data_IF_585238481015
#
_entry.id   IF_585238481015
#
_cell.length_a   1.000
_cell.length_b   1.000
_cell.length_c   1.000
_cell.angle_alpha   90.00
_cell.angle_beta   90.00
_cell.angle_gamma   90.00
#
_symmetry.space_group_name_H-M   'P 1'
#
loop_
_entity.id
_entity.type
_entity.pdbx_description
1 polymer ?
#
# COMPACT_ATOMS: atom_id res chain seq x y z
N UNK A 1 4.90 -0.23 2.73
CA UNK A 1 4.23 0.59 1.86
C UNK A 1 4.43 2.43 2.33
N UNK A 2 4.54 2.97 1.86
CA UNK A 2 4.91 4.57 1.85
C UNK A 2 3.68 5.58 1.10
N UNK A 3 2.99 5.96 1.21
CA UNK A 3 2.74 7.57 0.43
C UNK A 3 3.24 8.68 1.11
N UNK A 4 3.74 9.35 0.46
CA UNK A 4 4.43 10.71 0.26
C UNK A 4 4.62 11.59 -1.01
N UNK A 5 4.49 12.65 -0.67
CA UNK A 5 4.47 13.67 -1.99
C UNK A 5 5.71 13.55 -2.79
N UNK A 6 5.88 13.91 -3.86
CA UNK A 6 6.55 13.82 -5.15
C UNK A 6 7.86 14.56 -4.54
N UNK A 7 7.62 15.97 -3.99
CA UNK A 7 8.96 16.55 -3.41
C UNK A 7 9.05 16.31 -2.07
N UNK A 8 8.51 15.19 -1.70
CA UNK A 8 9.13 15.41 0.15
C UNK A 8 8.08 15.61 0.50
N UNK A 9 7.49 16.94 0.44
CA UNK A 9 6.80 17.78 1.53
C UNK A 9 6.28 17.05 2.48
N UNK A 10 5.24 17.81 3.63
CA UNK A 10 4.49 17.10 4.13
C UNK A 10 2.95 16.87 3.63
N UNK A 11 2.67 15.60 4.50
CA UNK A 11 1.27 15.06 4.20
C UNK A 11 0.05 15.90 4.33
N UNK A 12 -0.48 16.37 3.38
CA UNK A 12 -1.83 17.85 3.72
C UNK A 12 -2.28 16.75 5.51
N UNK A 13 -2.42 18.51 5.96
CA UNK A 13 -3.14 18.33 7.18
C UNK A 13 -4.38 17.98 6.97
N UNK A 14 -5.24 18.26 6.06
CA UNK A 14 -6.67 18.05 5.58
C UNK A 14 -6.83 16.57 5.85
N UNK A 15 -5.92 15.64 5.70
CA UNK A 15 -6.29 13.98 5.98
C UNK A 15 -6.16 13.75 7.45
N UNK A 16 -6.98 12.71 7.30
CA UNK A 16 -7.80 12.04 8.55
C UNK A 16 -7.10 10.65 8.44
N UNK A 17 -7.60 10.32 7.59
CA UNK A 17 -6.66 8.97 7.33
C UNK A 17 -6.17 8.41 6.37
N UNK A 18 -5.48 7.00 5.89
CA UNK A 18 -4.87 6.61 4.25
C UNK A 18 -4.86 4.92 4.72
N UNK A 19 -5.96 4.52 3.74
CA UNK A 19 -6.36 3.02 3.93
C UNK A 19 -5.99 2.94 2.90
N UNK A 20 -5.39 1.39 2.33
CA UNK A 20 -4.82 0.73 0.78
C UNK A 20 -5.60 -0.83 1.01
N UNK A 21 -6.01 -0.90 -0.26
CA UNK A 21 -6.50 -2.61 0.01
C UNK A 21 -5.96 -3.21 -1.37
N UNK A 22 -5.75 -4.24 -0.90
CA UNK A 22 -5.06 -5.47 -1.71
C UNK A 22 -6.23 -6.82 -1.89
N UNK A 23 -6.38 -6.84 -3.09
CA UNK A 23 -7.58 -8.00 -3.63
C UNK A 23 -7.03 -8.64 -4.73
N UNK A 24 -7.84 -9.92 -4.77
CA UNK A 24 -7.48 -10.84 -5.91
C UNK A 24 -6.71 -11.85 -5.08
N UNK A 25 -6.60 -11.80 -3.57
CA UNK A 25 -5.65 -12.98 -2.68
C UNK A 25 -6.28 -13.98 -2.50
N UNK A 26 -5.61 -15.12 -2.49
CA UNK A 26 -6.26 -16.60 -1.67
C UNK A 26 -6.98 -16.56 -0.68
N UNK A 27 -7.58 -16.69 0.10
CA UNK A 27 -9.12 -16.95 0.76
C UNK A 27 -8.17 -18.07 2.06
N UNK A 28 -7.99 -19.01 1.50
CA UNK A 28 -6.90 -20.04 2.30
C UNK A 28 -5.91 -20.50 1.44
N UNK A 29 -5.51 -21.84 2.56
CA UNK A 29 -4.54 -22.47 2.25
C UNK A 29 -5.60 -24.53 2.20
N UNK A 30 -5.54 -24.83 1.48
CA UNK A 30 -5.91 -26.47 1.52
C UNK A 30 -4.70 -27.31 2.33
N UNK A 31 -4.95 -27.92 3.59
CA UNK A 31 -3.95 -28.14 3.97
C UNK A 31 -3.89 -29.52 4.36
N UNK A 32 -4.42 -30.45 3.14
CA UNK A 32 -3.82 -31.18 2.37
C UNK A 32 -2.72 -31.71 1.07
N UNK A 33 -3.06 -30.65 0.11
CA UNK A 33 -1.97 -30.31 -0.43
C UNK A 33 -0.98 -29.12 -0.98
N UNK A 34 -1.18 -28.42 0.07
CA UNK A 34 -0.68 -26.61 0.21
C UNK A 34 -1.07 -26.08 -0.44
N UNK A 35 -2.12 -26.39 -1.63
CA UNK A 35 -2.80 -24.93 -2.50
C UNK A 35 -3.07 -24.16 -2.22
N UNK A 36 -3.15 -22.79 -2.71
CA UNK A 36 -3.94 -21.50 -2.38
C UNK A 36 -5.47 -22.04 -2.94
N UNK A 37 -6.58 -21.31 -2.09
CA UNK A 37 -7.74 -21.36 -2.98
C UNK A 37 -8.62 -19.92 -2.98
N UNK A 38 -10.01 -20.06 -3.77
CA UNK A 38 -10.48 -18.96 -3.94
C UNK A 38 -9.89 -17.19 -3.90
N UNK A 39 -9.03 -17.02 -5.18
CA UNK A 39 -8.65 -15.91 -4.98
C UNK A 39 -9.22 -14.42 -5.33
N UNK A 40 -10.52 -14.43 -4.23
CA UNK A 40 -11.37 -13.05 -4.43
C UNK A 40 -11.28 -12.01 -2.94
N UNK A 41 -10.35 -12.60 -1.79
CA UNK A 41 -10.10 -12.14 -0.83
C UNK A 41 -9.49 -10.38 -0.93
N UNK A 42 -10.27 -9.63 -0.57
CA UNK A 42 -9.60 -8.10 -0.52
C UNK A 42 -9.50 -7.94 1.09
N UNK A 43 -7.87 -7.42 1.17
CA UNK A 43 -7.65 -7.25 2.73
C UNK A 43 -7.40 -5.69 2.72
N UNK A 44 -7.60 -4.53 4.13
CA UNK A 44 -7.26 -3.59 4.66
C UNK A 44 -6.22 -3.58 5.15
N UNK A 45 -5.26 -2.37 4.49
CA UNK A 45 -4.12 -2.09 5.01
C UNK A 45 -4.29 -0.32 5.34
N UNK A 46 -4.07 -0.09 6.96
CA UNK A 46 -4.37 1.19 7.40
C UNK A 46 -2.80 1.80 7.60
N UNK A 47 -2.70 2.96 7.02
CA UNK A 47 -1.22 3.33 7.19
C UNK A 47 -1.39 4.51 8.08
N UNK A 48 -0.24 4.31 8.99
CA UNK A 48 -0.01 5.63 9.81
C UNK A 48 0.71 7.06 9.39
N UNK A 49 0.13 7.98 9.51
CA UNK A 49 0.68 9.25 9.06
C UNK A 49 1.43 9.79 10.16
N UNK A 50 2.86 10.07 9.35
CA UNK A 50 4.01 10.85 10.70
C UNK A 50 4.71 11.79 9.91
N UNK A 51 4.46 13.12 9.64
CA UNK A 51 5.29 14.19 8.88
C UNK A 51 4.90 14.20 7.75
N UNK A 52 6.17 13.56 7.15
CA UNK A 52 5.96 13.43 5.39
C UNK A 52 5.45 12.39 4.91
N UNK A 53 4.75 11.38 5.89
CA UNK A 53 4.79 10.38 5.06
C UNK A 53 3.76 9.27 5.93
N UNK A 54 2.85 8.44 5.18
CA UNK A 54 1.84 7.79 5.91
C UNK A 54 2.32 6.50 5.32
N UNK A 55 3.15 5.39 6.38
CA UNK A 55 3.39 4.34 6.19
C UNK A 55 2.96 3.22 6.77
N UNK A 56 2.71 2.02 6.12
CA UNK A 56 3.07 0.69 6.86
C UNK A 56 4.10 -0.15 6.45
N UNK A 57 4.43 -0.21 8.61
CA UNK A 57 6.15 -1.03 7.92
C UNK A 57 6.07 -2.45 7.25
N UNK A 58 5.43 -3.43 7.60
CA UNK A 58 4.92 -4.86 6.63
C UNK A 58 3.11 -5.24 7.01
N UNK A 59 3.05 -5.91 6.53
CA UNK A 59 1.78 -6.49 6.48
C UNK A 59 2.00 -8.28 5.20
N UNK A 60 1.63 -9.27 5.76
CA UNK A 60 1.29 -10.23 5.39
C UNK A 60 0.15 -10.43 5.11
N UNK A 61 -0.07 -11.20 3.98
CA UNK A 61 -1.12 -11.14 2.66
C UNK A 61 -0.79 -12.74 2.25
N UNK A 62 -2.22 -13.44 1.70
CA UNK A 62 -2.20 -14.38 0.99
C UNK A 62 -1.36 -14.12 -0.51
N UNK A 63 -0.84 -15.29 -1.06
CA UNK A 63 -0.57 -14.86 -2.73
C UNK A 63 -1.57 -14.85 -3.53
N UNK A 64 -1.44 -13.87 -4.61
CA UNK A 64 -2.42 -13.61 -5.52
C UNK A 64 -1.93 -14.73 -6.96
N UNK A 65 -3.22 -14.96 -7.74
CA UNK A 65 -3.14 -15.53 -9.06
C UNK A 65 -3.21 -14.71 -10.46
N UNK A 66 -3.68 -13.20 -10.24
CA UNK A 66 -3.56 -12.59 -11.26
C UNK A 66 -2.90 -11.27 -10.47
N UNK A 67 -2.49 -9.87 -11.00
CA UNK A 67 -1.42 -8.87 -10.64
C UNK A 67 -3.15 -8.43 -9.41
N UNK A 68 -2.36 -8.17 -8.56
CA UNK A 68 -3.60 -8.13 -7.20
C UNK A 68 -4.42 -6.66 -7.89
N UNK A 69 -5.45 -6.72 -7.65
CA UNK A 69 -6.33 -5.25 -7.23
C UNK A 69 -5.88 -4.31 -6.13
N UNK A 70 -5.49 -3.01 -6.79
CA UNK A 70 -4.62 -2.42 -5.28
C UNK A 70 -5.76 -1.07 -5.34
N UNK A 71 -5.97 -0.39 -4.14
CA UNK A 71 -7.03 0.54 -4.23
C UNK A 71 -6.58 1.55 -2.50
N UNK A 72 -6.25 2.89 -2.99
CA UNK A 72 -5.90 3.73 -1.75
C UNK A 72 -7.25 4.14 -1.37
N UNK A 73 -7.86 4.76 -0.61
CA UNK A 73 -8.75 5.73 -0.27
C UNK A 73 -7.82 6.56 1.17
N UNK A 74 -8.43 7.73 0.82
CA UNK A 74 -7.61 8.80 1.27
C UNK A 74 -9.23 9.71 2.19
N UNK A 75 -9.54 9.74 3.53
CA UNK A 75 -10.18 10.66 4.48
C UNK A 75 -10.48 12.00 4.78
N UNK A 76 -10.71 12.48 4.38
CA UNK A 76 -10.04 14.00 4.57
C UNK A 76 -11.03 14.46 5.81
N UNK A 77 -10.60 15.19 7.03
CA UNK A 77 -11.39 15.86 8.23
C UNK A 77 -12.51 16.53 8.02
N UNK A 78 -12.52 16.67 6.50
CA UNK A 78 -14.18 17.45 6.27
C UNK A 78 -15.39 16.50 5.75
N UNK A 79 -15.04 15.29 5.97
CA UNK A 79 -15.80 13.72 5.56
C UNK A 79 -15.84 13.36 4.34
N UNK A 80 -14.85 14.20 3.27
CA UNK A 80 -14.91 13.58 1.96
C UNK A 80 -13.94 12.06 1.77
N UNK A 81 -14.12 11.56 1.31
CA UNK A 81 -13.04 9.86 0.77
C UNK A 81 -12.65 10.12 -0.49
N UNK A 82 -11.15 10.41 -0.78
CA UNK A 82 -11.18 10.48 -2.42
C UNK A 82 -9.88 9.06 -2.49
N UNK A 83 -10.68 8.72 -3.69
CA UNK A 83 -10.41 7.39 -4.25
C UNK A 83 -9.44 6.90 -5.60
N UNK A 84 -8.45 6.16 -5.28
CA UNK A 84 -7.76 5.75 -6.32
C UNK A 84 -7.73 4.37 -6.76
N UNK A 85 -8.02 3.44 -7.80
CA UNK A 85 -8.06 2.10 -7.98
C UNK A 85 -6.91 1.78 -9.29
N UNK A 86 -6.07 0.37 -8.89
CA UNK A 86 -5.49 0.51 -10.26
C UNK A 86 -4.84 -1.56 -9.82
N UNK A 87 -4.06 -1.95 -10.57
CA UNK A 87 -3.29 -3.06 -10.57
C UNK A 87 -2.04 -3.27 -10.39
N UNK A 88 -1.81 -3.69 -9.49
CA UNK A 88 0.04 -4.22 -9.21
C UNK A 88 0.42 -4.42 -10.67
N UNK A 89 1.76 -4.63 -10.95
CA UNK A 89 2.28 -4.83 -12.14
C UNK A 89 2.43 -6.67 -12.15
N UNK A 90 2.88 -7.03 -11.31
CA UNK A 90 2.97 -8.45 -11.07
C UNK A 90 2.05 -9.04 -9.61
N UNK A 91 1.72 -10.38 -10.29
CA UNK A 91 1.58 -11.70 -8.75
C UNK A 91 2.29 -11.04 -7.58
N UNK A 92 1.43 -11.58 -6.68
CA UNK A 92 2.14 -11.55 -5.03
C UNK A 92 2.47 -13.21 -4.80
N UNK A 93 3.45 -13.60 -4.70
CA UNK A 93 4.31 -15.01 -4.82
C UNK A 93 4.26 -15.63 -3.60
N UNK A 94 3.92 -16.33 -2.73
CA UNK A 94 4.81 -16.89 -1.68
C UNK A 94 6.49 -16.48 -1.39
N UNK A 95 7.08 -16.21 -0.47
CA UNK A 95 8.41 -16.00 -0.07
C UNK A 95 8.95 -14.69 -0.82
N UNK A 96 8.14 -13.75 -0.98
CA UNK A 96 8.44 -12.65 -1.34
C UNK A 96 8.19 -11.37 -0.78
N UNK A 97 9.19 -10.37 -0.74
CA UNK A 97 8.74 -8.82 -0.24
C UNK A 97 8.48 -7.94 -0.76
N UNK A 98 7.06 -6.94 -1.37
CA UNK A 98 7.16 -5.57 -2.08
C UNK A 98 7.24 -5.16 -1.67
N UNK A 99 7.99 -4.11 -1.87
CA UNK A 99 7.80 -2.43 -1.49
C UNK A 99 6.85 -1.83 -2.36
N UNK A 100 5.99 -1.40 -1.69
CA UNK A 100 5.31 0.06 -2.52
C UNK A 100 5.24 1.27 -2.00
N UNK A 101 5.71 1.96 -2.90
CA UNK A 101 6.55 3.29 -2.95
C UNK A 101 4.71 3.90 -3.65
N UNK A 102 3.99 4.57 -2.96
CA UNK A 102 3.23 5.58 -3.74
C UNK A 102 3.19 7.35 -3.65
N UNK A 103 3.03 7.27 -4.86
CA UNK A 103 3.60 9.16 -4.99
C UNK A 103 2.58 10.13 -5.26
N UNK A 104 1.86 11.17 -4.54
CA UNK A 104 1.02 12.26 -4.48
C UNK A 104 1.40 13.63 -4.86
N UNK A 105 0.83 13.75 -6.31
CA UNK A 105 1.16 15.73 -6.74
C UNK A 105 0.66 16.30 -6.13
N UNK A 106 0.60 16.42 -4.89
CA UNK A 106 -0.16 17.18 -4.22
C UNK A 106 0.32 17.74 -3.12
N UNK A 107 1.32 19.06 -3.07
CA UNK A 107 2.25 19.85 -2.11
C UNK A 107 1.62 20.39 -0.98
N UNK A 108 1.88 19.82 -0.19
CA UNK A 108 2.16 21.06 1.25
C UNK A 108 3.11 20.98 2.15
N UNK A 109 3.73 21.63 2.76
CA UNK A 109 4.93 22.22 3.05
C UNK A 109 5.08 21.41 4.76
N UNK A 110 6.46 20.80 4.95
CA UNK A 110 7.16 20.44 5.94
C UNK A 110 7.87 19.10 7.00
N UNK A 111 8.99 19.17 6.61
CA UNK A 111 9.78 17.71 6.76
C UNK A 111 9.84 17.23 8.22
N UNK A 112 9.91 16.12 7.97
CA UNK A 112 11.60 15.20 8.84
C UNK A 112 11.75 14.05 8.60
N UNK A 113 12.92 12.88 8.49
CA UNK A 113 12.90 12.13 7.82
C UNK A 113 13.45 10.99 9.39
N UNK A 114 13.22 9.40 9.09
CA UNK A 114 13.70 8.35 9.83
C UNK A 114 13.96 7.00 9.40
N UNK A 115 15.01 6.37 9.51
CA UNK A 115 15.43 5.02 9.13
C UNK A 115 14.76 3.89 9.22
N UNK A 116 15.26 2.59 8.78
CA UNK A 116 14.40 1.33 8.59
C UNK A 116 15.62 0.47 8.66
N UNK A 117 15.23 -0.87 8.79
CA UNK A 117 15.60 -2.37 9.41
C UNK A 117 16.09 -3.54 8.24
N UNK A 118 16.63 -3.87 8.22
CA UNK A 118 17.24 -5.46 7.09
C UNK A 118 17.01 -6.38 7.84
N UNK A 119 15.91 -7.74 7.12
CA UNK A 119 16.17 -8.63 7.39
C UNK A 119 16.45 -9.67 6.35
N UNK A 120 17.03 -10.99 6.21
CA UNK A 120 17.53 -11.32 5.19
C UNK A 120 17.71 -12.50 4.10
N UNK A 121 16.31 -12.81 3.99
CA UNK A 121 15.47 -13.95 3.74
C UNK A 121 14.31 -14.06 2.65
N UNK A 122 14.14 -12.68 1.85
CA UNK A 122 13.17 -12.43 1.42
C UNK A 122 13.86 -12.21 -0.05
N UNK A 123 13.41 -12.48 -1.18
CA UNK A 123 13.70 -11.45 -2.49
C UNK A 123 13.16 -10.26 -2.25
N UNK A 124 13.60 -9.33 -2.30
CA UNK A 124 12.97 -8.00 -2.41
C UNK A 124 13.07 -7.14 -3.76
N UNK A 125 11.43 -6.96 -3.88
CA UNK A 125 10.96 -5.82 -5.30
C UNK A 125 10.72 -4.65 -4.65
N UNK A 126 10.29 -3.96 -5.69
CA UNK A 126 9.78 -2.41 -5.22
C UNK A 126 8.78 -1.87 -6.98
N UNK A 127 7.66 -1.21 -6.79
CA UNK A 127 6.83 -0.53 -7.63
C UNK A 127 6.58 0.23 -6.74
N UNK A 128 6.94 1.68 -8.31
CA UNK A 128 6.20 2.86 -7.84
C UNK A 128 4.89 3.24 -8.44
N UNK A 129 3.69 3.58 -7.84
CA UNK A 129 2.33 4.01 -7.76
C UNK A 129 2.41 5.54 -7.85
N UNK A 130 1.82 6.21 -9.19
CA UNK A 130 1.53 7.61 -9.15
C UNK A 130 -0.07 8.30 -8.80
N UNK A 131 -0.29 8.29 -7.88
CA UNK A 131 -1.77 9.21 -7.53
C UNK A 131 -2.31 9.67 -8.10
N UNK A 132 -3.42 10.06 -8.49
CA UNK A 132 -4.09 11.71 -9.56
C UNK A 132 -4.02 12.45 -8.17
N UNK A 133 -4.43 13.91 -8.59
CA UNK A 133 -4.53 15.15 -8.02
C UNK A 133 -5.90 14.72 -7.23
N UNK A 134 -5.99 15.60 -6.37
CA UNK A 134 -7.43 15.26 -5.52
C UNK A 134 -7.95 16.71 -5.54
N UNK A 135 -8.60 16.53 -6.65
CA UNK A 135 -9.69 17.64 -7.10
C UNK A 135 -10.47 17.14 -6.83
#
# INVERSE_FOLDING_TARGET
MTLKNEDSSSLATSIDSVRVYVGNLAEKVNVYNGNYENYTKTVMIPLTISGTQAVNKTAMVLPSDVPPYFRVEIDLKNGETKKYETHLSSILSPGTKLSIIMVSNIIFSETTEGSGFEVSDWTETEETITLPPLS
#
